data_IF_966079893259
#
_entry.id   IF_966079893259
#
_cell.length_a   1.000
_cell.length_b   1.000
_cell.length_c   1.000
_cell.angle_alpha   90.00
_cell.angle_beta   90.00
_cell.angle_gamma   90.00
#
_symmetry.space_group_name_H-M   'P 1'
#
loop_
_entity.id
_entity.type
_entity.pdbx_description
1 polymer ?
#
# COMPACT_ATOMS: atom_id res chain seq x y z
N UNK A 1 -3.75 9.41 8.58
CA UNK A 1 -2.66 8.45 9.88
C UNK A 1 -1.58 7.71 9.44
N UNK A 2 -0.53 8.10 9.64
CA UNK A 2 0.64 7.03 9.35
C UNK A 2 1.12 5.90 9.97
N UNK A 3 0.15 5.59 11.10
CA UNK A 3 0.34 4.63 11.88
C UNK A 3 -0.33 2.85 10.99
N UNK A 4 0.77 1.95 11.31
CA UNK A 4 0.40 0.48 10.69
C UNK A 4 -0.74 -0.06 12.13
N UNK A 5 -1.84 -0.18 11.46
CA UNK A 5 -2.66 -0.99 12.58
C UNK A 5 -2.34 -2.53 12.09
N UNK A 6 -1.77 -3.11 13.46
CA UNK A 6 -1.38 -4.32 12.86
C UNK A 6 -2.47 -5.47 14.11
N UNK A 7 -3.81 -5.74 13.20
CA UNK A 7 -4.55 -6.95 14.36
C UNK A 7 -4.73 -8.14 13.64
N UNK A 8 -3.73 -9.02 14.61
CA UNK A 8 -3.33 -10.67 13.69
C UNK A 8 -3.24 -10.65 12.46
N UNK A 9 -3.56 -11.63 11.73
CA UNK A 9 -2.85 -11.64 10.36
C UNK A 9 -3.24 -10.89 9.25
N UNK A 10 -3.61 -10.04 9.58
CA UNK A 10 -3.90 -8.82 8.65
C UNK A 10 -3.17 -7.74 8.74
N UNK A 11 -2.65 -6.90 7.68
CA UNK A 11 -1.99 -5.54 7.70
C UNK A 11 -2.86 -4.80 6.93
N UNK A 12 -2.94 -3.21 7.70
CA UNK A 12 -3.58 -2.17 7.46
C UNK A 12 -2.81 -0.72 7.18
N UNK A 13 -2.43 -0.23 5.80
CA UNK A 13 -2.00 0.90 5.67
C UNK A 13 -2.58 1.91 5.24
N UNK A 14 -2.62 2.83 5.39
CA UNK A 14 -3.06 4.30 4.57
C UNK A 14 -2.11 5.73 4.46
N UNK A 15 -1.62 5.66 3.05
CA UNK A 15 -0.38 6.06 2.73
C UNK A 15 -0.77 7.63 2.50
N UNK A 16 -0.94 8.48 3.31
CA UNK A 16 -1.50 9.59 2.43
C UNK A 16 -0.27 10.82 1.96
N UNK A 17 1.12 10.70 1.80
CA UNK A 17 2.14 11.59 1.59
C UNK A 17 3.19 12.13 2.00
N UNK A 18 3.40 11.96 2.25
CA UNK A 18 4.75 12.84 2.50
C UNK A 18 5.66 13.62 2.44
N UNK A 19 6.35 15.07 2.08
CA UNK A 19 5.60 15.37 3.34
C UNK A 19 4.38 16.44 3.46
N UNK A 20 4.15 16.72 2.31
CA UNK A 20 2.75 17.45 1.74
C UNK A 20 1.48 16.22 2.05
N UNK A 21 0.36 16.01 2.08
CA UNK A 21 -0.74 15.09 2.44
C UNK A 21 -1.32 15.23 1.35
N UNK A 22 -1.81 14.36 1.08
CA UNK A 22 -3.08 14.18 -0.22
C UNK A 22 -2.10 13.87 -1.66
N UNK A 23 -0.55 14.14 -1.79
CA UNK A 23 -0.29 14.96 -2.76
C UNK A 23 1.09 14.28 -3.06
N UNK A 24 2.08 14.01 -2.08
CA UNK A 24 3.17 13.47 -2.11
C UNK A 24 3.58 12.09 -2.45
N UNK A 25 4.24 11.89 -3.75
CA UNK A 25 4.81 10.29 -3.85
C UNK A 25 5.67 10.26 -2.98
N UNK A 26 5.58 8.61 -3.02
CA UNK A 26 6.77 7.80 -2.49
C UNK A 26 7.69 7.48 -3.10
N UNK A 27 8.89 7.37 -2.94
CA UNK A 27 10.30 6.74 -3.39
C UNK A 27 10.46 5.60 -3.61
N UNK A 28 10.99 5.04 -4.65
CA UNK A 28 11.38 3.57 -4.73
C UNK A 28 12.08 2.58 -3.62
N UNK A 29 12.73 3.41 -3.05
CA UNK A 29 13.09 2.93 -1.51
C UNK A 29 12.58 2.84 -0.54
N UNK A 30 11.14 3.41 -0.29
CA UNK A 30 10.55 3.56 0.62
C UNK A 30 9.25 2.72 0.00
N UNK A 31 8.89 2.15 -1.04
CA UNK A 31 7.92 1.02 -1.73
C UNK A 31 8.85 -0.28 -1.34
N UNK A 32 10.13 -0.30 -1.41
CA UNK A 32 11.24 -1.62 -1.11
C UNK A 32 11.10 -1.85 0.24
N UNK A 33 11.41 -1.07 0.75
CA UNK A 33 11.06 -1.49 2.61
C UNK A 33 9.46 -1.85 2.68
N UNK A 34 8.73 -1.59 2.69
CA UNK A 34 7.18 -1.47 2.77
C UNK A 34 6.86 -2.94 2.24
N UNK A 35 7.59 -3.04 1.29
CA UNK A 35 7.53 -4.62 0.10
C UNK A 35 8.04 -5.56 0.91
N UNK A 36 9.30 -5.67 1.65
CA UNK A 36 10.46 -6.11 2.63
C UNK A 36 9.59 -6.60 3.94
N UNK A 37 8.65 -5.87 4.58
CA UNK A 37 8.12 -5.60 5.88
C UNK A 37 7.13 -6.73 5.64
N UNK A 38 6.52 -6.40 4.71
CA UNK A 38 5.25 -7.48 4.53
C UNK A 38 5.51 -8.34 4.37
N UNK A 39 6.49 -8.91 3.35
CA UNK A 39 7.22 -9.98 3.25
C UNK A 39 8.00 -10.96 4.48
N UNK A 40 8.88 -9.74 5.07
CA UNK A 40 9.09 -10.52 6.37
C UNK A 40 8.32 -11.08 7.63
N UNK A 41 7.36 -10.89 7.47
CA UNK A 41 6.32 -11.25 8.29
C UNK A 41 5.42 -12.39 8.13
N UNK A 42 5.89 -13.57 8.55
CA UNK A 42 5.42 -15.14 8.32
C UNK A 42 3.55 -15.07 8.83
N UNK A 43 3.22 -14.20 9.91
CA UNK A 43 2.36 -14.76 10.21
C UNK A 43 1.23 -13.63 9.45
N UNK A 44 1.81 -12.55 8.61
CA UNK A 44 0.91 -11.85 7.59
C UNK A 44 0.11 -12.99 6.49
N UNK A 45 -1.40 -13.11 6.20
CA UNK A 45 -2.33 -13.71 5.62
C UNK A 45 -2.50 -12.88 4.41
N UNK A 46 -2.87 -11.19 4.55
CA UNK A 46 -3.38 -10.60 3.82
C UNK A 46 -2.91 -8.97 4.45
N UNK A 47 -2.89 -7.97 3.35
CA UNK A 47 -2.57 -7.10 3.39
C UNK A 47 -3.21 -6.18 2.51
N UNK A 48 -3.72 -5.15 3.58
CA UNK A 48 -4.56 -3.70 2.75
C UNK A 48 -3.98 -2.01 2.48
N UNK A 49 -3.67 -2.18 1.76
CA UNK A 49 -2.43 -0.89 1.61
C UNK A 49 -3.04 0.06 0.62
N UNK A 50 -3.61 1.58 1.37
CA UNK A 50 -4.23 2.46 0.67
C UNK A 50 -3.20 3.68 0.38
N UNK A 51 -3.36 3.90 -1.13
CA UNK A 51 -2.88 5.40 -1.25
C UNK A 51 -3.61 5.88 -1.39
N UNK A 52 -3.83 7.14 -0.02
CA UNK A 52 -4.79 8.39 -0.46
C UNK A 52 -3.95 9.48 -0.54
N UNK A 53 -2.87 9.28 -1.21
CA UNK A 53 -1.54 10.30 -2.20
C UNK A 53 -2.24 10.43 -3.62
N UNK A 54 -3.58 10.92 -3.84
CA UNK A 54 -3.99 10.95 -5.16
C UNK A 54 -3.92 11.93 -5.99
N UNK A 55 -4.00 13.17 -5.25
CA UNK A 55 -3.69 14.18 -5.94
C UNK A 55 -2.58 14.24 -7.11
N UNK A 56 -2.68 14.90 -8.30
CA UNK A 56 -1.76 14.52 -9.28
C UNK A 56 -1.60 13.15 -9.96
N UNK A 57 -2.37 12.28 -9.26
CA UNK A 57 -1.76 10.75 -9.84
C UNK A 57 -1.04 9.93 -9.10
N UNK A 58 -0.26 10.54 -7.78
CA UNK A 58 0.63 9.91 -7.02
C UNK A 58 0.44 8.90 -6.94
N UNK A 59 -0.73 8.38 -5.93
CA UNK A 59 -1.63 7.36 -5.24
C UNK A 59 -1.33 5.95 -6.38
N UNK A 60 -1.42 6.23 -7.40
CA UNK A 60 -1.93 5.21 -8.31
C UNK A 60 -0.87 4.78 -8.82
N UNK A 61 -0.17 5.17 -9.13
CA UNK A 61 1.45 5.20 -9.61
C UNK A 61 2.19 4.57 -8.21
N UNK A 62 2.36 4.76 -7.19
CA UNK A 62 2.99 4.18 -6.04
C UNK A 62 2.15 2.64 -5.83
N UNK A 63 0.93 2.61 -5.84
CA UNK A 63 -0.04 1.35 -5.87
C UNK A 63 0.51 0.49 -6.92
N UNK A 64 1.06 0.57 -8.20
CA UNK A 64 1.25 -0.34 -9.38
C UNK A 64 2.71 -0.34 -9.22
N UNK A 65 3.52 0.69 -8.59
CA UNK A 65 5.09 0.01 -7.97
C UNK A 65 5.00 -1.02 -7.05
N UNK A 66 4.55 -1.29 -5.91
CA UNK A 66 4.04 -1.53 -5.09
C UNK A 66 3.67 -2.73 -5.21
N UNK A 67 2.72 -2.99 -6.40
CA UNK A 67 2.27 -4.30 -6.75
C UNK A 67 3.18 -4.97 -7.42
N UNK A 68 4.18 -4.30 -8.02
CA UNK A 68 5.64 -5.14 -9.27
C UNK A 68 6.46 -4.97 -7.90
N UNK A 69 6.54 -4.30 -6.92
CA UNK A 69 7.48 -5.27 -6.17
C UNK A 69 7.24 -6.49 -5.04
N UNK A 70 5.84 -6.70 -4.85
CA UNK A 70 4.95 -7.59 -4.55
C UNK A 70 4.56 -8.97 -5.19
N UNK A 71 4.99 -8.54 -6.80
CA UNK A 71 4.73 -9.61 -7.65
C UNK A 71 3.21 -9.82 -7.50
N UNK A 72 2.20 -9.00 -7.16
CA UNK A 72 1.06 -8.58 -7.06
C UNK A 72 -0.49 -8.19 -8.68
N UNK A 73 -1.33 -9.62 -8.64
CA UNK A 73 -1.59 -9.20 -9.94
C UNK A 73 -2.87 -7.59 -9.29
N UNK A 74 -3.34 -7.10 -10.05
CA UNK A 74 -3.88 -6.02 -10.33
C UNK A 74 -5.34 -6.83 -9.49
N UNK A 75 -5.67 -5.79 -8.21
CA UNK A 75 -6.88 -6.13 -7.66
C UNK A 75 -8.21 -6.13 -8.69
N UNK A 76 -8.23 -7.49 -9.54
CA UNK A 76 -9.80 -6.83 -10.22
C UNK A 76 -10.88 -6.02 -9.29
N UNK A 77 -11.79 -5.52 -9.92
CA UNK A 77 -12.95 -5.26 -9.01
C UNK A 77 -13.97 -6.09 -8.98
N UNK A 78 -14.02 -6.98 -7.99
CA UNK A 78 -14.49 -8.11 -7.06
C UNK A 78 -15.88 -6.86 -7.12
N UNK A 79 -16.97 -7.28 -7.79
CA UNK A 79 -18.33 -6.71 -7.85
C UNK A 79 -18.78 -7.03 -6.16
N UNK A 80 -18.72 -5.99 -5.54
CA UNK A 80 -19.73 -6.11 -4.22
C UNK A 80 -20.77 -6.49 -4.81
N UNK A 81 -20.95 -8.32 -4.33
CA UNK A 81 -22.27 -9.06 -4.45
C UNK A 81 -22.88 -9.38 -3.01
N UNK A 82 -23.63 -8.67 -2.75
CA UNK A 82 -24.47 -8.82 -1.70
C UNK A 82 -24.47 -10.16 -0.95
#
# INVERSE_FOLDING_TARGET
PDAVIVNTPQVYYRFHGVPVLYTSPYDEAFLQRVAQEIQAEPTVKEAYIYFNNGIGGAGVLNARQLQKLLNAEPATSGALTS
#
